data_IF_342733582128
#
_entry.id   IF_342733582128
#
_cell.length_a   1.000
_cell.length_b   1.000
_cell.length_c   1.000
_cell.angle_alpha   90.00
_cell.angle_beta   90.00
_cell.angle_gamma   90.00
#
_symmetry.space_group_name_H-M   'P 1'
#
loop_
_entity.id
_entity.type
_entity.pdbx_description
1 polymer ?
#
# COMPACT_ATOMS: atom_id res chain seq x y z
N UNK A 1 70.31 47.94 28.53
CA UNK A 1 71.83 47.60 27.90
C UNK A 1 71.55 46.38 27.49
N UNK A 2 72.13 46.01 26.25
CA UNK A 2 72.06 44.49 25.96
C UNK A 2 70.97 43.45 25.77
N UNK A 3 70.30 42.83 24.92
CA UNK A 3 70.91 42.66 23.35
C UNK A 3 69.80 41.72 22.89
N UNK A 4 69.30 41.47 22.27
CA UNK A 4 68.74 40.24 21.39
C UNK A 4 69.05 39.01 20.95
N UNK A 5 68.96 37.94 21.64
CA UNK A 5 69.20 36.82 20.88
C UNK A 5 67.97 35.57 20.29
N UNK A 6 68.03 35.57 19.32
CA UNK A 6 66.68 34.83 18.42
C UNK A 6 67.47 32.93 18.78
N UNK A 7 66.06 32.21 19.02
CA UNK A 7 65.89 30.67 18.34
C UNK A 7 65.32 30.55 17.29
N UNK A 8 65.90 29.88 16.52
CA UNK A 8 65.54 29.42 15.62
C UNK A 8 64.18 28.24 15.93
N UNK A 9 63.46 27.84 15.88
CA UNK A 9 62.43 26.88 15.41
C UNK A 9 62.57 26.16 14.59
N UNK A 10 63.11 25.09 14.38
CA UNK A 10 63.75 24.37 13.52
C UNK A 10 61.99 23.24 13.70
N UNK A 11 61.74 23.20 11.87
CA UNK A 11 60.67 22.22 11.61
C UNK A 11 60.89 21.16 11.73
N UNK A 12 59.94 20.46 12.57
CA UNK A 12 59.43 18.89 12.55
C UNK A 12 59.27 18.79 11.36
N UNK A 13 60.50 17.18 10.94
CA UNK A 13 60.10 16.42 9.46
C UNK A 13 59.03 15.89 9.61
N UNK A 14 57.90 15.28 8.77
CA UNK A 14 57.04 15.09 8.26
C UNK A 14 57.46 13.22 8.46
N UNK A 15 56.95 12.50 8.96
CA UNK A 15 56.87 10.86 8.65
C UNK A 15 55.85 10.17 7.58
N UNK A 16 56.20 9.09 7.12
CA UNK A 16 55.84 9.01 6.14
C UNK A 16 54.41 7.81 6.40
N UNK A 17 53.42 7.98 5.41
CA UNK A 17 52.14 7.31 5.42
C UNK A 17 52.55 5.97 5.73
N UNK A 18 52.14 5.42 7.01
CA UNK A 18 50.98 4.12 7.28
C UNK A 18 49.96 3.95 6.61
N UNK A 19 49.80 3.13 6.15
CA UNK A 19 48.50 2.59 4.62
C UNK A 19 47.33 2.12 5.79
N UNK A 20 47.18 1.73 6.80
CA UNK A 20 46.62 1.25 7.83
C UNK A 20 45.43 1.28 8.64
N UNK A 21 45.56 3.14 8.60
CA UNK A 21 44.27 4.02 9.14
C UNK A 21 43.35 4.33 8.85
N UNK A 22 43.04 3.76 7.15
CA UNK A 22 41.97 3.87 6.43
C UNK A 22 40.80 3.20 6.99
N UNK A 23 40.63 2.32 8.26
CA UNK A 23 39.48 1.56 8.42
C UNK A 23 38.94 1.81 9.50
N UNK A 24 39.07 3.06 10.14
CA UNK A 24 38.55 3.57 11.44
C UNK A 24 37.94 5.12 11.71
N UNK A 25 37.13 5.26 10.61
CA UNK A 25 36.91 6.63 10.86
C UNK A 25 35.74 6.40 10.13
N UNK A 26 34.78 5.91 10.08
CA UNK A 26 33.91 6.29 9.38
C UNK A 26 32.40 5.98 10.55
N UNK A 27 32.17 6.21 11.40
CA UNK A 27 31.33 5.99 12.79
C UNK A 27 30.81 7.14 13.15
N UNK A 28 31.35 8.35 12.98
CA UNK A 28 30.44 9.38 13.06
C UNK A 28 29.86 10.20 12.49
N UNK A 29 28.16 10.25 12.49
CA UNK A 29 27.43 10.17 11.95
C UNK A 29 27.22 12.45 12.03
N UNK A 30 28.16 12.94 12.16
CA UNK A 30 27.90 14.48 11.95
C UNK A 30 29.02 15.40 10.83
N UNK A 31 28.91 15.35 9.74
CA UNK A 31 29.08 16.04 8.63
C UNK A 31 27.72 16.63 8.05
N UNK A 32 27.12 17.44 9.29
CA UNK A 32 26.37 17.97 8.49
C UNK A 32 26.86 19.19 6.99
N UNK A 33 26.79 18.43 6.13
CA UNK A 33 27.02 18.84 5.03
C UNK A 33 25.72 20.25 4.35
N UNK A 34 25.72 21.19 4.68
CA UNK A 34 25.14 22.11 4.23
C UNK A 34 24.91 22.21 2.90
N UNK A 35 23.52 22.16 2.16
CA UNK A 35 23.51 22.13 1.19
C UNK A 35 23.70 23.53 0.19
N UNK A 36 25.21 23.27 -0.44
CA UNK A 36 25.62 24.33 -0.88
C UNK A 36 24.61 24.59 -2.27
N UNK A 37 23.80 26.08 -2.06
CA UNK A 37 23.07 25.88 -3.26
C UNK A 37 23.12 26.63 -4.66
N UNK A 38 24.97 26.21 -4.81
CA UNK A 38 25.28 27.21 -5.71
C UNK A 38 25.60 28.46 -5.63
N UNK A 39 25.32 29.54 -4.68
CA UNK A 39 25.46 30.85 -4.73
C UNK A 39 23.66 31.56 -5.20
N UNK A 40 22.71 30.66 -5.41
CA UNK A 40 21.33 31.10 -5.44
C UNK A 40 20.72 31.05 -3.87
N UNK A 41 20.05 32.50 -3.76
CA UNK A 41 18.96 32.99 -3.60
C UNK A 41 19.39 33.32 -2.52
N UNK A 42 18.71 34.30 -1.43
CA UNK A 42 19.11 34.72 -0.29
C UNK A 42 17.88 34.98 0.34
N UNK A 43 18.46 35.56 1.92
CA UNK A 43 17.24 35.17 2.79
C UNK A 43 17.92 33.90 3.92
N UNK A 44 16.62 33.33 4.56
CA UNK A 44 16.36 32.19 5.88
C UNK A 44 16.85 31.01 5.28
N UNK A 45 18.03 29.77 5.82
CA UNK A 45 17.69 28.40 4.80
C UNK A 45 16.84 27.72 4.28
N UNK A 46 15.76 27.74 4.79
CA UNK A 46 14.68 27.46 4.07
C UNK A 46 13.87 28.07 2.88
N UNK A 47 13.98 29.26 2.57
CA UNK A 47 13.86 30.28 1.52
C UNK A 47 14.83 30.18 0.38
N UNK A 48 16.16 29.82 0.69
CA UNK A 48 16.92 29.25 0.07
C UNK A 48 16.91 28.24 -0.54
N UNK A 49 16.62 26.61 0.28
CA UNK A 49 16.26 25.56 -0.08
C UNK A 49 14.95 25.70 -1.21
N UNK A 50 14.17 26.70 -0.81
CA UNK A 50 12.82 26.21 -2.14
C UNK A 50 13.21 27.13 -3.26
N UNK A 51 14.20 28.25 -3.10
CA UNK A 51 14.31 28.48 -4.38
C UNK A 51 15.68 28.10 -5.43
N UNK A 52 16.36 27.46 -4.50
CA UNK A 52 17.47 26.27 -5.08
C UNK A 52 16.72 25.62 -5.69
N UNK A 53 15.54 24.68 -5.30
CA UNK A 53 14.85 23.75 -5.77
C UNK A 53 14.04 24.21 -6.83
N UNK A 54 13.28 25.46 -6.70
CA UNK A 54 12.91 25.96 -8.49
C UNK A 54 14.12 26.52 -9.13
N UNK A 55 15.33 26.76 -9.23
CA UNK A 55 16.08 26.85 -9.79
C UNK A 55 16.52 25.52 -10.24
N UNK A 56 16.57 24.41 -9.71
CA UNK A 56 16.21 22.96 -10.27
C UNK A 56 15.79 22.94 -11.22
N UNK A 57 14.57 22.55 -10.89
CA UNK A 57 13.95 22.81 -11.57
C UNK A 57 13.36 23.04 -12.99
N UNK A 58 13.36 24.45 -13.10
CA UNK A 58 13.41 25.12 -14.08
C UNK A 58 14.82 25.03 -15.33
N UNK A 59 16.07 24.85 -14.55
CA UNK A 59 17.59 24.10 -15.16
C UNK A 59 16.99 22.55 -16.09
N UNK A 60 16.62 21.56 -15.18
CA UNK A 60 16.09 21.00 -15.75
C UNK A 60 14.51 20.93 -16.65
N UNK A 61 13.78 21.65 -16.70
CA UNK A 61 12.96 22.28 -17.71
C UNK A 61 14.02 22.53 -19.08
N UNK A 62 14.54 23.39 -19.13
CA UNK A 62 15.88 24.29 -19.93
C UNK A 62 16.42 23.19 -20.42
N UNK A 63 17.46 21.89 -19.62
CA UNK A 63 17.74 21.31 -20.32
C UNK A 63 17.22 20.21 -21.51
N UNK A 64 15.55 19.94 -20.78
CA UNK A 64 15.02 19.18 -21.18
C UNK A 64 14.48 19.36 -22.81
N UNK A 65 14.19 20.86 -22.83
CA UNK A 65 13.55 21.60 -23.82
C UNK A 65 14.79 21.88 -24.88
N UNK A 66 16.03 21.80 -24.39
CA UNK A 66 17.24 22.17 -25.52
C UNK A 66 17.44 21.12 -26.00
N UNK A 67 17.86 19.61 -25.29
CA UNK A 67 18.10 18.12 -25.78
C UNK A 67 16.98 18.02 -27.22
N UNK A 68 15.70 18.41 -26.55
CA UNK A 68 14.43 18.07 -27.39
C UNK A 68 14.78 18.58 -28.89
N UNK A 69 15.21 20.50 -28.50
CA UNK A 69 15.37 21.25 -30.02
C UNK A 69 16.16 20.48 -30.56
N UNK A 70 17.77 20.01 -29.63
CA UNK A 70 18.54 19.57 -30.79
C UNK A 70 18.21 18.17 -31.03
N UNK A 71 17.92 17.35 -30.35
CA UNK A 71 16.78 15.96 -31.28
C UNK A 71 15.99 16.09 -32.13
N UNK A 72 14.91 16.93 -32.09
CA UNK A 72 13.97 17.38 -33.06
C UNK A 72 13.89 17.92 -33.86
N UNK A 73 14.24 19.09 -33.65
CA UNK A 73 14.59 20.88 -34.95
C UNK A 73 15.35 20.37 -35.85
N UNK A 74 15.70 18.86 -36.69
CA UNK A 74 15.90 18.90 -37.63
C UNK A 74 14.38 18.31 -38.48
N UNK A 75 14.12 17.36 -37.93
CA UNK A 75 13.26 16.59 -38.38
C UNK A 75 11.63 16.69 -37.39
N UNK A 76 10.75 17.24 -38.74
CA UNK A 76 9.18 17.20 -37.68
C UNK A 76 8.56 18.01 -36.98
N UNK A 77 8.77 19.59 -37.44
CA UNK A 77 8.01 20.43 -36.42
C UNK A 77 6.27 20.33 -36.60
N UNK A 78 5.94 19.07 -37.25
CA UNK A 78 4.32 19.29 -37.42
C UNK A 78 3.18 18.47 -35.93
N UNK A 79 4.14 17.23 -35.51
CA UNK A 79 3.54 16.33 -34.99
C UNK A 79 3.55 17.01 -33.36
N UNK A 80 4.91 17.92 -32.89
CA UNK A 80 5.22 18.62 -31.58
C UNK A 80 4.02 19.80 -31.32
N UNK A 81 4.26 20.22 -32.27
CA UNK A 81 2.88 21.58 -32.57
C UNK A 81 1.63 20.99 -32.15
N UNK A 82 1.14 20.02 -33.09
CA UNK A 82 -0.15 19.37 -32.60
C UNK A 82 -0.49 19.07 -31.16
N UNK A 83 0.61 18.62 -30.10
CA UNK A 83 0.58 18.17 -28.82
C UNK A 83 0.40 19.18 -27.91
N UNK A 84 0.87 20.00 -28.19
CA UNK A 84 1.19 21.76 -27.34
C UNK A 84 0.01 22.70 -27.39
N UNK A 85 -1.10 22.41 -29.13
CA UNK A 85 -1.52 23.14 -29.26
C UNK A 85 -3.63 21.85 -28.86
N UNK A 86 -3.26 21.10 -28.90
CA UNK A 86 -4.02 20.22 -27.67
C UNK A 86 -3.99 20.54 -26.11
N UNK A 87 -2.81 20.75 -25.52
CA UNK A 87 -2.59 21.25 -24.43
C UNK A 87 -2.91 22.33 -23.89
N UNK A 88 -2.84 23.26 -24.72
CA UNK A 88 -3.27 24.95 -24.41
C UNK A 88 -4.42 24.98 -24.86
N UNK A 89 -5.14 24.18 -25.98
CA UNK A 89 -6.72 24.66 -26.17
C UNK A 89 -7.29 23.28 -24.55
N UNK A 90 -6.88 22.88 -24.07
CA UNK A 90 -7.44 22.23 -22.92
C UNK A 90 -7.19 23.53 -22.10
N UNK A 91 -5.94 23.82 -21.47
CA UNK A 91 -6.13 24.81 -20.65
C UNK A 91 -6.71 26.03 -20.74
N UNK A 92 -7.22 26.45 -22.02
CA UNK A 92 -7.75 27.21 -22.23
C UNK A 92 -9.25 27.40 -21.82
N UNK A 93 -10.28 26.20 -22.33
CA UNK A 93 -11.04 25.32 -22.15
C UNK A 93 -11.62 25.37 -20.35
N UNK A 94 -10.44 24.84 -19.39
CA UNK A 94 -10.34 25.13 -17.99
C UNK A 94 -10.86 26.02 -17.64
N UNK A 95 -9.96 27.56 -17.99
CA UNK A 95 -9.93 28.46 -17.64
C UNK A 95 -11.69 29.25 -17.99
N UNK A 96 -12.05 28.66 -18.95
CA UNK A 96 -13.69 28.99 -19.80
C UNK A 96 -14.24 28.61 -18.61
N UNK A 97 -14.67 27.51 -18.26
CA UNK A 97 -15.04 26.41 -17.40
C UNK A 97 -14.99 27.45 -15.95
N UNK A 98 -13.90 27.54 -15.49
CA UNK A 98 -13.10 28.08 -14.05
C UNK A 98 -13.88 29.48 -13.89
N UNK A 99 -13.96 30.41 -15.02
CA UNK A 99 -14.66 31.71 -15.33
C UNK A 99 -16.41 31.77 -14.98
N UNK A 100 -16.74 30.97 -16.05
CA UNK A 100 -18.12 30.37 -15.82
C UNK A 100 -18.81 29.93 -14.46
N UNK A 101 -17.99 29.35 -13.67
CA UNK A 101 -18.15 28.60 -12.64
C UNK A 101 -18.16 29.85 -11.41
N UNK A 102 -17.66 30.82 -11.62
CA UNK A 102 -17.08 31.89 -10.79
C UNK A 102 -18.19 33.11 -11.12
N UNK A 103 -18.83 33.16 -12.57
CA UNK A 103 -19.49 34.31 -12.63
C UNK A 103 -21.16 33.34 -12.13
N UNK A 104 -21.10 32.39 -11.86
CA UNK A 104 -22.49 31.31 -11.28
C UNK A 104 -22.29 31.39 -9.54
N UNK A 105 -21.28 31.42 -9.15
CA UNK A 105 -20.96 31.38 -8.29
C UNK A 105 -21.10 32.85 -7.19
N UNK A 106 -20.92 34.04 -8.47
CA UNK A 106 -21.02 35.62 -7.98
C UNK A 106 -22.82 35.93 -8.01
N UNK A 107 -22.98 35.43 -9.18
CA UNK A 107 -24.79 35.41 -9.10
C UNK A 107 -25.75 34.76 -8.45
N UNK A 108 -25.32 33.77 -7.83
CA UNK A 108 -25.75 32.38 -6.53
C UNK A 108 -25.43 33.54 -5.31
N UNK A 109 -23.94 33.97 -4.94
CA UNK A 109 -23.88 34.77 -4.15
C UNK A 109 -25.35 36.25 -3.59
N UNK A 110 -25.20 37.10 -5.26
CA UNK A 110 -26.16 38.03 -5.02
C UNK A 110 -27.16 38.08 -4.91
N UNK A 111 -27.89 37.01 -5.84
CA UNK A 111 -29.22 36.11 -4.99
C UNK A 111 -29.39 35.41 -3.59
N UNK A 112 -28.97 35.70 -2.64
CA UNK A 112 -28.61 35.38 -1.66
C UNK A 112 -28.83 33.52 -1.80
N UNK A 113 -28.70 33.18 -2.19
CA UNK A 113 -28.51 31.82 -2.28
C UNK A 113 -27.90 30.91 -1.51
N UNK A 114 -27.14 31.50 -0.63
CA UNK A 114 -26.37 31.25 0.35
C UNK A 114 -26.41 31.00 1.64
N UNK A 115 -27.84 32.13 1.69
CA UNK A 115 -27.93 32.95 3.24
C UNK A 115 -29.14 31.84 4.01
N UNK A 116 -29.30 30.76 3.56
CA UNK A 116 -29.90 29.59 4.13
C UNK A 116 -29.29 27.77 4.49
N UNK A 117 -27.92 27.98 4.36
CA UNK A 117 -27.25 26.77 4.10
C UNK A 117 -27.52 25.92 5.47
N UNK A 118 -27.77 24.89 5.30
CA UNK A 118 -28.27 23.77 6.75
C UNK A 118 -26.54 23.88 7.40
N UNK A 119 -26.84 24.56 8.32
CA UNK A 119 -25.27 24.41 8.94
C UNK A 119 -24.19 26.08 8.64
N UNK A 120 -24.54 26.89 8.34
CA UNK A 120 -24.26 28.28 8.27
C UNK A 120 -24.11 28.83 9.89
N UNK A 121 -23.08 28.76 9.84
CA UNK A 121 -22.46 29.78 11.29
C UNK A 121 -22.23 28.70 11.97
N UNK A 122 -22.70 27.45 12.19
CA UNK A 122 -22.02 26.38 13.31
C UNK A 122 -21.13 26.00 13.09
N UNK A 123 -19.85 25.83 13.65
CA UNK A 123 -19.04 25.04 14.06
C UNK A 123 -18.80 23.73 13.65
N UNK A 124 -17.69 23.52 12.65
CA UNK A 124 -17.49 21.94 11.69
C UNK A 124 -17.84 21.03 12.59
N UNK A 125 -18.60 20.40 12.88
CA UNK A 125 -18.61 18.96 13.84
C UNK A 125 -17.55 17.56 12.93
N UNK A 126 -16.28 18.12 13.57
CA UNK A 126 -15.58 16.59 13.51
C UNK A 126 -16.05 15.79 14.12
N UNK A 127 -17.00 15.06 13.71
CA UNK A 127 -17.50 13.70 13.96
C UNK A 127 -16.40 12.49 14.42
N UNK A 128 -15.80 12.01 15.87
CA UNK A 128 -14.47 10.91 16.23
C UNK A 128 -13.44 11.46 15.54
N UNK A 129 -12.88 13.03 15.42
CA UNK A 129 -11.55 12.42 15.98
C UNK A 129 -11.20 11.84 17.01
N UNK A 130 -10.51 11.08 17.07
CA UNK A 130 -9.94 10.49 18.63
C UNK A 130 -8.85 11.21 18.55
N UNK A 131 -8.44 12.44 19.95
CA UNK A 131 -7.22 13.08 19.87
C UNK A 131 -6.07 13.04 19.26
N UNK A 132 -5.79 11.60 18.92
CA UNK A 132 -4.43 11.26 18.89
C UNK A 132 -4.29 10.78 17.54
N UNK A 133 -5.80 10.67 16.48
CA UNK A 133 -5.26 10.18 14.64
C UNK A 133 -5.27 11.59 14.27
N UNK A 134 -4.50 11.98 13.43
CA UNK A 134 -4.61 12.79 12.36
C UNK A 134 -5.79 12.81 11.52
N UNK A 135 -6.30 14.14 10.97
CA UNK A 135 -7.78 14.05 9.78
C UNK A 135 -7.34 13.86 8.92
N UNK A 136 -5.73 13.35 7.80
CA UNK A 136 -5.31 13.00 7.10
C UNK A 136 -5.96 11.56 7.00
N UNK A 137 -5.54 11.02 8.16
CA UNK A 137 -5.76 9.14 8.63
C UNK A 137 -6.60 8.48 8.71
N UNK A 138 -7.55 9.75 9.58
CA UNK A 138 -9.42 9.53 9.73
C UNK A 138 -9.92 9.30 8.56
N UNK A 139 -9.97 10.04 7.20
CA UNK A 139 -10.50 10.35 6.24
C UNK A 139 -9.81 9.12 5.33
N UNK A 140 -8.81 8.39 5.32
CA UNK A 140 -8.57 7.78 4.54
C UNK A 140 -9.38 6.34 5.81
N UNK A 141 -8.94 5.87 6.61
CA UNK A 141 -9.84 4.82 7.26
C UNK A 141 -10.85 5.15 6.95
N UNK A 142 -12.04 6.01 6.91
CA UNK A 142 -12.88 6.24 6.42
C UNK A 142 -13.37 5.83 5.09
N UNK A 143 -12.73 6.36 4.10
CA UNK A 143 -12.70 5.74 2.94
C UNK A 143 -12.66 4.22 2.75
N UNK A 144 -11.93 4.02 3.25
CA UNK A 144 -11.42 2.41 3.22
C UNK A 144 -12.87 1.74 4.53
N UNK A 145 -13.39 1.98 5.40
CA UNK A 145 -14.39 1.28 5.46
C UNK A 145 -15.65 1.11 4.69
N UNK A 146 -15.65 2.62 3.78
CA UNK A 146 -17.17 3.11 2.74
C UNK A 146 -16.60 2.33 2.14
N UNK A 147 -15.36 1.64 1.12
CA UNK A 147 -15.01 0.92 0.43
C UNK A 147 -15.26 -0.18 0.68
N UNK A 148 -15.66 -1.26 1.77
CA UNK A 148 -15.73 -2.66 2.22
C UNK A 148 -14.07 -2.69 3.12
N UNK A 149 -13.21 -2.21 2.67
CA UNK A 149 -11.98 -2.62 2.70
C UNK A 149 -12.08 -2.95 4.37
N UNK A 150 -11.41 -4.82 4.48
CA UNK A 150 -11.31 -5.21 5.73
C UNK A 150 -9.97 -5.38 5.87
N UNK A 151 -9.06 -5.19 7.34
CA UNK A 151 -7.50 -5.35 7.67
C UNK A 151 -7.48 -6.97 7.09
N UNK A 152 -6.50 -7.42 6.69
CA UNK A 152 -5.63 -8.96 6.42
C UNK A 152 -6.60 -10.12 7.48
N UNK A 153 -5.57 -9.47 8.99
CA UNK A 153 -6.19 -9.91 9.94
C UNK A 153 -7.65 -10.89 10.47
N UNK A 154 -8.20 -9.65 9.70
CA UNK A 154 -10.03 -9.68 10.40
C UNK A 154 -10.68 -10.71 8.99
N UNK A 155 -9.63 -10.37 7.67
CA UNK A 155 -10.48 -12.05 6.98
C UNK A 155 -9.99 -13.40 7.05
N UNK A 156 -8.50 -13.25 7.43
CA UNK A 156 -7.88 -14.25 8.17
C UNK A 156 -9.09 -14.82 9.07
N UNK A 157 -9.55 -14.22 10.21
CA UNK A 157 -10.13 -14.74 11.36
C UNK A 157 -11.08 -15.09 10.81
N UNK A 158 -12.08 -14.90 9.84
CA UNK A 158 -13.28 -15.27 9.22
C UNK A 158 -12.93 -16.44 8.74
N UNK A 159 -11.47 -16.42 7.64
CA UNK A 159 -11.40 -17.59 6.80
C UNK A 159 -11.14 -19.06 7.96
N UNK A 160 -10.63 -18.73 8.97
CA UNK A 160 -10.07 -19.49 10.05
C UNK A 160 -11.62 -20.10 10.44
N UNK A 161 -12.52 -19.51 11.00
CA UNK A 161 -13.49 -19.84 11.85
C UNK A 161 -14.44 -20.52 10.85
N UNK A 162 -14.70 -20.28 9.37
CA UNK A 162 -15.35 -20.70 8.31
C UNK A 162 -14.54 -22.28 7.95
N UNK A 163 -13.42 -22.71 7.99
CA UNK A 163 -12.43 -23.51 7.47
C UNK A 163 -12.64 -24.71 8.70
N UNK A 164 -12.79 -24.05 9.90
CA UNK A 164 -12.79 -25.16 11.09
C UNK A 164 -15.06 -25.59 11.33
N UNK A 165 -15.90 -25.05 11.10
CA UNK A 165 -16.90 -25.03 10.73
C UNK A 165 -17.21 -26.04 9.86
N UNK A 166 -16.34 -25.85 8.57
CA UNK A 166 -16.17 -26.77 7.33
C UNK A 166 -15.83 -28.13 8.19
N UNK A 167 -14.65 -28.38 8.52
CA UNK A 167 -14.33 -29.38 9.28
C UNK A 167 -14.96 -30.28 10.09
N UNK A 168 -15.57 -29.52 11.04
CA UNK A 168 -16.37 -29.99 11.80
C UNK A 168 -17.59 -30.69 11.62
N UNK A 169 -18.31 -30.31 10.38
CA UNK A 169 -19.60 -29.92 9.68
C UNK A 169 -19.10 -31.75 9.37
N UNK A 170 -18.27 -31.77 8.38
CA UNK A 170 -17.70 -32.75 7.12
C UNK A 170 -18.08 -34.18 8.55
N UNK A 171 -17.06 -34.18 9.82
CA UNK A 171 -17.14 -35.46 10.39
C UNK A 171 -18.53 -35.51 11.33
N UNK A 172 -19.29 -34.47 11.37
CA UNK A 172 -20.55 -34.65 12.17
C UNK A 172 -21.71 -34.86 11.17
N UNK A 173 -21.67 -35.22 10.20
CA UNK A 173 -22.25 -35.83 8.94
C UNK A 173 -21.81 -37.30 8.65
N UNK A 174 -20.36 -37.41 8.91
CA UNK A 174 -20.13 -39.15 8.85
C UNK A 174 -20.75 -39.54 10.04
N UNK A 175 -20.43 -39.19 11.59
CA UNK A 175 -21.72 -39.30 12.44
C UNK A 175 -22.63 -39.64 12.65
N UNK A 176 -23.44 -38.72 11.59
CA UNK A 176 -24.79 -38.61 12.02
C UNK A 176 -25.33 -40.24 11.10
N UNK A 177 -24.30 -40.17 9.93
CA UNK A 177 -24.52 -41.58 9.07
C UNK A 177 -24.33 -42.63 10.03
N UNK A 178 -23.94 -42.54 11.18
CA UNK A 178 -23.64 -44.00 11.39
C UNK A 178 -22.20 -44.16 12.04
N UNK A 179 -21.82 -44.80 13.76
CA UNK A 179 -20.53 -44.87 14.15
C UNK A 179 -19.46 -45.93 13.42
N UNK A 180 -20.12 -46.33 11.71
CA UNK A 180 -19.36 -47.42 11.09
C UNK A 180 -18.76 -46.74 10.29
N UNK A 181 -19.01 -45.18 9.59
CA UNK A 181 -19.10 -44.74 8.60
C UNK A 181 -17.88 -43.56 8.53
N UNK A 182 -17.23 -43.68 9.57
CA UNK A 182 -15.97 -43.16 9.81
C UNK A 182 -14.71 -43.77 9.59
N UNK A 183 -14.45 -43.15 8.02
CA UNK A 183 -13.88 -43.97 6.94
C UNK A 183 -12.06 -43.35 7.44
N UNK A 184 -10.85 -44.07 7.98
CA UNK A 184 -9.93 -43.72 7.84
C UNK A 184 -9.50 -42.40 7.53
N UNK A 185 -9.58 -42.40 5.94
CA UNK A 185 -9.84 -41.73 4.93
C UNK A 185 -9.94 -39.77 5.39
N UNK A 186 -11.20 -40.40 6.14
CA UNK A 186 -11.96 -39.16 6.61
C UNK A 186 -11.48 -38.56 7.97
N UNK A 187 -11.06 -39.35 8.74
CA UNK A 187 -9.62 -38.90 9.95
C UNK A 187 -8.75 -38.21 9.39
N UNK A 188 -7.50 -38.62 8.41
CA UNK A 188 -6.97 -38.12 7.21
C UNK A 188 -7.05 -36.81 7.42
N UNK A 189 -8.08 -36.78 6.48
CA UNK A 189 -8.74 -35.77 5.36
C UNK A 189 -9.00 -34.63 6.59
N UNK A 190 -9.67 -35.05 7.63
CA UNK A 190 -9.23 -34.27 8.69
C UNK A 190 -8.24 -33.23 9.48
N UNK A 191 -7.22 -34.57 9.97
CA UNK A 191 -6.12 -34.28 10.20
C UNK A 191 -5.42 -33.10 9.50
N UNK A 192 -5.19 -33.50 8.51
CA UNK A 192 -4.64 -32.41 7.56
C UNK A 192 -5.14 -31.16 7.87
N UNK A 193 -6.45 -31.05 7.51
CA UNK A 193 -7.26 -29.83 7.44
C UNK A 193 -7.02 -29.40 8.73
N UNK A 194 -6.91 -29.78 9.88
CA UNK A 194 -6.19 -29.26 10.94
C UNK A 194 -4.79 -28.19 11.43
N UNK A 195 -4.35 -29.83 10.63
CA UNK A 195 -2.81 -29.01 10.47
C UNK A 195 -2.93 -27.52 9.61
N UNK A 196 -3.67 -27.55 8.69
CA UNK A 196 -3.74 -26.66 7.96
C UNK A 196 -3.86 -25.14 8.55
N UNK A 197 -5.19 -25.02 9.30
CA UNK A 197 -5.56 -24.66 10.10
C UNK A 197 -4.71 -24.14 11.28
N UNK A 198 -4.07 -24.99 11.75
CA UNK A 198 -2.92 -24.51 12.68
C UNK A 198 -1.74 -23.49 12.17
N UNK A 199 -1.42 -24.12 10.84
CA UNK A 199 -0.45 -22.89 10.29
C UNK A 199 -1.19 -21.71 9.72
N UNK A 200 -2.32 -21.52 9.64
CA UNK A 200 -3.02 -20.76 9.13
C UNK A 200 -3.06 -19.34 10.34
N UNK A 201 -3.22 -19.75 11.68
CA UNK A 201 -3.62 -19.42 13.33
C UNK A 201 -2.12 -19.00 13.65
N UNK A 202 -1.28 -19.64 13.16
CA UNK A 202 0.08 -18.75 13.39
C UNK A 202 0.55 -17.43 12.53
N UNK A 203 0.06 -18.07 11.20
CA UNK A 203 0.02 -16.59 10.55
C UNK A 203 -0.59 -15.73 11.32
N UNK A 204 -1.44 -16.01 11.00
CA UNK A 204 -2.84 -15.12 12.11
C UNK A 204 -2.37 -14.17 13.34
N UNK A 205 -1.66 -15.34 14.22
CA UNK A 205 -1.29 -14.23 15.32
C UNK A 205 -0.20 -14.03 15.32
N UNK A 206 0.93 -13.68 13.99
CA UNK A 206 1.70 -12.70 14.16
C UNK A 206 1.20 -11.39 13.45
N UNK A 207 0.32 -11.40 12.57
CA UNK A 207 0.09 -10.03 12.30
C UNK A 207 -1.22 -9.50 12.97
N UNK A 208 -2.22 -10.57 14.22
CA UNK A 208 -3.22 -9.56 14.83
C UNK A 208 -2.44 -8.51 15.73
N UNK A 209 -2.92 -7.52 16.34
CA UNK A 209 -2.35 -6.14 16.91
C UNK A 209 -2.55 -6.58 18.36
N UNK A 210 -3.60 -7.63 18.62
CA UNK A 210 -4.61 -7.15 20.13
C UNK A 210 -4.22 -8.47 20.15
N UNK A 211 -3.56 -8.80 21.50
CA UNK A 211 -3.02 -10.03 22.04
C UNK A 211 -4.33 -10.85 22.49
N UNK A 212 -5.25 -10.37 23.35
CA UNK A 212 -6.41 -10.90 23.53
C UNK A 212 -7.51 -11.73 22.35
N UNK A 213 -6.53 -11.30 20.97
CA UNK A 213 -6.98 -11.62 20.30
C UNK A 213 -6.68 -12.79 19.34
N UNK A 214 -5.60 -13.19 20.11
CA UNK A 214 -4.79 -14.28 19.31
C UNK A 214 -5.63 -15.96 19.46
N UNK A 215 -5.28 -16.54 18.94
CA UNK A 215 -5.75 -18.09 18.78
C UNK A 215 -4.49 -18.86 19.41
N UNK A 216 -5.19 -20.15 20.02
CA UNK A 216 -5.02 -20.84 20.38
C UNK A 216 -5.17 -22.17 19.34
N UNK A 217 -3.62 -23.39 18.74
CA UNK A 217 -4.08 -24.00 17.99
C UNK A 217 -4.83 -25.52 18.24
N UNK A 218 -5.52 -26.10 17.29
CA UNK A 218 -6.42 -26.83 17.48
C UNK A 218 -6.10 -28.11 17.29
N UNK A 219 -6.18 -29.35 18.28
CA UNK A 219 -5.87 -30.61 18.86
C UNK A 219 -6.57 -31.30 18.46
N UNK A 220 -6.43 -32.37 17.18
CA UNK A 220 -7.29 -33.26 16.17
C UNK A 220 -8.32 -33.89 17.17
N UNK A 221 -7.37 -34.86 18.06
CA UNK A 221 -8.44 -35.87 19.03
C UNK A 221 -8.74 -35.18 19.75
N UNK A 222 -8.83 -33.95 20.46
CA UNK A 222 -10.20 -33.40 21.89
C UNK A 222 -11.03 -32.46 20.48
N UNK A 223 -10.96 -32.64 19.10
CA UNK A 223 -11.82 -31.61 18.53
C UNK A 223 -13.15 -33.08 17.88
N UNK A 224 -12.16 -34.09 17.76
CA UNK A 224 -12.49 -35.66 17.10
C UNK A 224 -13.74 -35.72 18.52
N UNK A 225 -13.35 -35.85 19.62
CA UNK A 225 -14.30 -36.05 20.91
C UNK A 225 -15.16 -35.25 21.30
N UNK A 226 -14.93 -33.75 20.78
CA UNK A 226 -15.84 -32.88 21.07
C UNK A 226 -16.83 -32.53 20.32
N UNK A 227 -16.86 -33.30 19.03
CA UNK A 227 -17.71 -33.53 17.28
C UNK A 227 -18.49 -34.20 17.58
N UNK A 228 -18.14 -35.46 18.24
CA UNK A 228 -18.89 -37.19 18.21
C UNK A 228 -19.99 -36.91 19.66
N UNK A 229 -19.17 -36.24 20.53
CA UNK A 229 -20.30 -35.68 21.81
C UNK A 229 -21.92 -35.21 21.63
N UNK A 230 -21.17 -34.03 20.30
CA UNK A 230 -22.48 -33.88 19.98
C UNK A 230 -22.61 -33.19 18.62
N UNK A 231 -22.86 -34.01 17.55
CA UNK A 231 -22.62 -34.09 16.56
C UNK A 231 -23.45 -32.98 15.38
N UNK A 232 -24.91 -33.33 15.71
CA UNK A 232 -26.21 -32.17 15.46
C UNK A 232 -25.98 -30.51 15.49
N UNK A 233 -25.02 -30.24 16.55
CA UNK A 233 -24.46 -28.90 16.65
C UNK A 233 -23.59 -28.31 15.54
N UNK A 234 -22.74 -29.43 15.00
CA UNK A 234 -22.11 -29.02 13.82
C UNK A 234 -22.67 -29.53 12.87
N UNK A 235 -23.75 -29.61 12.41
CA UNK A 235 -24.35 -29.82 11.19
C UNK A 235 -24.92 -28.51 10.63
N UNK A 236 -24.52 -27.49 9.26
CA UNK A 236 -25.16 -26.16 8.70
C UNK A 236 -25.02 -26.82 7.59
N UNK A 237 -26.58 -26.87 6.87
CA UNK A 237 -27.00 -27.58 5.76
C UNK A 237 -26.39 -26.30 4.75
N UNK A 238 -26.19 -25.03 4.81
CA UNK A 238 -25.84 -24.21 4.09
C UNK A 238 -24.31 -24.08 3.73
N UNK A 239 -23.64 -24.85 4.21
CA UNK A 239 -22.15 -25.98 4.19
C UNK A 239 -22.65 -26.36 3.16
N UNK A 240 -22.94 -27.53 3.06
CA UNK A 240 -23.10 -28.56 2.24
C UNK A 240 -23.45 -27.83 0.54
N UNK A 241 -23.97 -27.03 0.65
CA UNK A 241 -23.95 -26.07 -0.88
C UNK A 241 -22.73 -25.39 -1.35
N UNK A 242 -22.20 -24.81 -0.43
CA UNK A 242 -20.81 -24.10 -0.58
C UNK A 242 -19.94 -25.54 -0.53
N UNK A 243 -19.65 -26.59 -0.08
CA UNK A 243 -18.76 -27.60 -0.88
C UNK A 243 -19.06 -27.98 -1.91
N UNK A 244 -20.41 -28.11 -2.47
CA UNK A 244 -20.39 -28.54 -3.78
C UNK A 244 -20.81 -27.19 -4.95
N UNK A 245 -20.46 -26.60 -4.07
CA UNK A 245 -20.24 -25.20 -5.25
C UNK A 245 -19.09 -25.20 -5.33
N UNK A 246 -17.99 -25.83 -4.29
CA UNK A 246 -16.56 -25.60 -4.60
C UNK A 246 -16.05 -26.40 -5.44
N UNK A 247 -16.55 -27.75 -5.51
CA UNK A 247 -16.25 -29.21 -5.85
C UNK A 247 -16.50 -29.19 -7.61
N UNK A 248 -17.69 -28.02 -7.64
CA UNK A 248 -17.91 -28.05 -9.15
C UNK A 248 -17.66 -26.96 -9.67
N UNK A 249 -16.98 -25.89 -9.45
CA UNK A 249 -15.61 -25.02 -9.53
C UNK A 249 -14.60 -25.73 -9.63
N UNK A 250 -13.95 -26.61 -8.92
CA UNK A 250 -12.52 -26.99 -8.77
C UNK A 250 -12.22 -27.71 -10.39
N UNK A 251 -13.68 -28.87 -10.40
CA UNK A 251 -13.85 -30.30 -11.23
C UNK A 251 -14.51 -29.31 -12.66
N UNK A 252 -14.61 -27.69 -12.75
CA UNK A 252 -14.76 -27.35 -14.22
C UNK A 252 -13.37 -26.83 -14.42
N UNK A 253 -12.94 -26.28 -13.33
CA UNK A 253 -11.50 -25.93 -13.78
C UNK A 253 -10.38 -27.06 -14.34
N UNK A 254 -10.39 -28.21 -14.26
CA UNK A 254 -9.89 -29.83 -14.24
C UNK A 254 -10.43 -30.05 -15.47
N UNK A 255 -11.65 -30.16 -15.45
CA UNK A 255 -12.50 -30.81 -17.02
C UNK A 255 -11.74 -30.35 -18.02
N UNK A 256 -11.50 -29.37 -18.49
CA UNK A 256 -11.32 -28.58 -19.64
C UNK A 256 -9.43 -29.06 -20.11
N UNK A 257 -8.96 -29.64 -20.94
CA UNK A 257 -7.34 -29.83 -21.28
C UNK A 257 -7.40 -28.63 -21.80
N UNK A 258 -6.63 -27.40 -21.39
CA UNK A 258 -6.22 -26.46 -21.78
C UNK A 258 -5.54 -26.58 -23.33
N UNK A 259 -6.36 -25.85 -24.24
CA UNK A 259 -6.13 -26.03 -25.73
C UNK A 259 -4.90 -24.65 -25.94
N UNK A 260 -3.68 -24.82 -25.00
CA UNK A 260 -2.27 -24.03 -25.36
C UNK A 260 -3.00 -22.97 -27.23
N UNK A 261 -3.29 -24.18 -28.13
CA UNK A 261 -3.58 -23.43 -29.75
C UNK A 261 -3.53 -22.52 -29.51
N UNK A 262 -5.33 -22.07 -28.75
CA UNK A 262 -6.19 -21.07 -28.56
C UNK A 262 -5.44 -19.63 -27.94
N UNK A 263 -4.90 -20.29 -26.90
CA UNK A 263 -4.15 -19.54 -25.92
C UNK A 263 -3.11 -18.23 -27.17
N UNK A 264 -2.32 -18.98 -27.43
CA UNK A 264 -1.55 -18.54 -28.35
C UNK A 264 -1.85 -17.61 -29.35
N UNK A 265 -3.44 -18.01 -30.04
CA UNK A 265 -3.56 -16.96 -30.94
C UNK A 265 -3.91 -15.67 -30.48
N UNK A 266 -4.57 -15.72 -29.00
CA UNK A 266 -5.17 -14.82 -28.30
C UNK A 266 -4.20 -13.91 -28.19
N UNK A 267 -2.75 -14.41 -27.37
CA UNK A 267 -1.98 -13.73 -26.96
C UNK A 267 -1.39 -12.89 -28.39
N UNK A 268 -1.25 -13.49 -29.23
CA UNK A 268 -0.38 -12.68 -30.97
C UNK A 268 -1.60 -11.88 -30.99
N UNK A 269 -3.23 -12.33 -30.82
CA UNK A 269 -4.08 -11.30 -31.02
C UNK A 269 -3.77 -9.67 -30.32
N UNK A 270 -3.55 -9.99 -29.29
CA UNK A 270 -3.24 -8.60 -28.40
C UNK A 270 -1.86 -7.97 -28.51
N UNK A 271 -1.04 -8.43 -29.27
CA UNK A 271 0.25 -7.56 -29.85
C UNK A 271 0.17 -7.17 -30.69
N UNK A 272 -1.00 -7.26 -31.96
CA UNK A 272 -1.21 -6.84 -33.20
C UNK A 272 -2.13 -5.78 -33.29
#
# INVERSE_FOLDING_TARGET
>A
MRNLQQHQVSKPEIPLKDEDSEKIERLSPHHRHYLSFEGIGSGTPTRRERQYRQHQIRRAAENIFQYRIEKYGETEDSAMVVKDKKATRKHKISNTIDRVVEDLIQDAMSKGEFHNLSGAGKPIVYKNVTTTLDSHTHRLNQVLINNGYSPEWITMMKEIREHVALLRHNIAMHYTQGPTNLTAHAVEKFQTGIRDINVKIDKYNMIVPILRKQMVHYDCGKELSTVQAKPHRYINPELNKISAKVLAQKDALHSDPINWSQVWKDIKAVFK
#
